data_IF_765289065599
#
_entry.id   IF_765289065599
#
_cell.length_a   1.000
_cell.length_b   1.000
_cell.length_c   1.000
_cell.angle_alpha   90.00
_cell.angle_beta   90.00
_cell.angle_gamma   90.00
#
_symmetry.space_group_name_H-M   'P 1'
#
loop_
_entity.id
_entity.type
_entity.pdbx_description
1 polymer ?
#
# COMPACT_ATOMS: atom_id res chain seq x y z
N UNK A 1 33.02 45.36 48.57
CA UNK A 1 32.18 44.07 48.90
C UNK A 1 30.67 43.69 47.94
N UNK A 2 29.68 44.81 48.21
CA UNK A 2 28.32 45.07 47.61
C UNK A 2 29.03 44.82 46.37
N UNK A 3 29.36 44.82 45.04
CA UNK A 3 29.44 45.18 44.22
C UNK A 3 29.67 43.49 43.32
N UNK A 4 30.54 42.66 43.94
CA UNK A 4 30.53 41.43 43.64
C UNK A 4 29.28 40.30 43.99
N UNK A 5 28.33 40.76 45.21
CA UNK A 5 27.42 40.04 44.85
C UNK A 5 26.53 40.25 44.16
N UNK A 6 25.95 41.22 43.86
CA UNK A 6 25.39 41.94 42.72
C UNK A 6 25.41 40.93 41.13
N UNK A 7 26.74 41.07 40.66
CA UNK A 7 27.14 40.17 40.27
C UNK A 7 26.83 38.64 39.66
N UNK A 8 27.02 38.17 40.95
CA UNK A 8 26.69 36.83 41.29
C UNK A 8 25.36 36.38 40.81
N UNK A 9 24.72 37.09 41.55
CA UNK A 9 22.66 37.13 41.48
C UNK A 9 22.41 37.54 39.58
N UNK A 10 23.10 38.48 39.57
CA UNK A 10 22.81 38.48 37.66
C UNK A 10 23.00 37.05 36.79
N UNK A 11 24.24 36.31 37.05
CA UNK A 11 24.30 35.58 36.25
C UNK A 11 23.41 34.70 36.60
N UNK A 12 23.27 33.86 37.87
CA UNK A 12 22.52 33.26 38.22
C UNK A 12 20.60 33.18 37.58
N UNK A 13 20.41 34.28 37.45
CA UNK A 13 19.32 34.77 37.18
C UNK A 13 19.18 34.69 35.68
N UNK A 14 20.65 34.62 34.82
CA UNK A 14 20.73 34.49 33.76
C UNK A 14 20.76 33.07 32.88
N UNK A 15 21.08 32.35 34.09
CA UNK A 15 21.55 31.03 33.61
C UNK A 15 19.83 30.12 33.65
N UNK A 16 19.38 30.45 35.38
CA UNK A 16 18.13 30.14 35.17
C UNK A 16 16.84 30.50 33.78
N UNK A 17 16.92 31.71 33.68
CA UNK A 17 16.08 32.64 32.52
C UNK A 17 17.17 31.82 31.12
N UNK A 18 17.76 31.25 30.52
CA UNK A 18 18.42 30.54 29.89
C UNK A 18 18.20 29.23 29.74
N UNK A 19 18.26 28.43 30.79
CA UNK A 19 17.41 27.28 31.10
C UNK A 19 15.85 27.19 30.70
N UNK A 20 15.26 27.79 31.52
CA UNK A 20 13.37 27.76 30.62
C UNK A 20 13.06 28.23 29.36
N UNK A 21 14.08 29.17 28.67
CA UNK A 21 13.73 29.43 27.45
C UNK A 21 14.34 27.90 26.79
N UNK A 22 15.49 27.19 27.16
CA UNK A 22 15.86 25.93 26.55
C UNK A 22 15.00 25.15 26.57
N UNK A 23 13.98 25.07 27.73
CA UNK A 23 13.23 23.69 28.06
C UNK A 23 11.56 24.29 27.35
N UNK A 24 11.04 25.42 27.24
CA UNK A 24 10.39 26.31 25.98
C UNK A 24 10.53 25.99 24.91
N UNK A 25 12.01 26.12 24.30
CA UNK A 25 11.88 26.11 23.18
C UNK A 25 12.03 24.13 22.45
N UNK A 26 12.45 23.48 22.86
CA UNK A 26 12.52 22.00 23.46
C UNK A 26 10.77 21.46 23.12
N UNK A 27 10.07 21.76 24.05
CA UNK A 27 8.70 21.42 24.39
C UNK A 27 7.69 21.94 22.85
N UNK A 28 8.34 23.37 22.78
CA UNK A 28 7.83 23.90 20.93
C UNK A 28 8.01 22.87 19.85
N UNK A 29 9.58 22.13 19.98
CA UNK A 29 10.28 21.85 18.76
C UNK A 29 9.45 20.00 19.08
N UNK A 30 9.22 19.72 19.93
CA UNK A 30 8.20 18.17 19.77
C UNK A 30 6.64 18.69 20.07
N UNK A 31 6.43 19.48 19.87
CA UNK A 31 5.08 19.64 19.82
C UNK A 31 4.75 20.27 19.04
N UNK A 32 5.39 20.31 17.56
CA UNK A 32 5.60 20.76 16.29
C UNK A 32 5.83 19.89 15.17
N UNK A 33 6.99 18.56 16.17
CA UNK A 33 7.14 17.50 15.45
C UNK A 33 5.62 16.37 15.11
N UNK A 34 5.38 16.83 16.31
CA UNK A 34 4.52 15.83 16.67
C UNK A 34 2.90 15.96 15.53
N UNK A 35 2.45 17.74 15.47
CA UNK A 35 1.90 18.10 15.13
C UNK A 35 2.27 18.01 13.52
N UNK A 36 3.51 18.00 12.59
CA UNK A 36 3.71 17.40 11.45
C UNK A 36 3.97 16.38 11.36
N UNK A 37 3.35 15.34 12.25
CA UNK A 37 3.65 14.29 11.89
C UNK A 37 2.34 13.38 11.72
N UNK A 38 1.54 14.24 12.45
CA UNK A 38 -0.13 13.71 12.27
C UNK A 38 -0.62 14.64 10.66
N UNK A 39 -0.06 15.84 11.02
CA UNK A 39 -0.72 16.20 9.29
C UNK A 39 -0.45 15.60 8.12
N UNK A 40 1.14 14.89 8.12
CA UNK A 40 1.84 14.29 7.17
C UNK A 40 0.65 12.97 7.22
N UNK A 41 0.44 11.96 8.35
CA UNK A 41 -0.21 11.01 8.39
C UNK A 41 -2.12 11.06 8.03
N UNK A 42 -2.08 12.75 7.65
CA UNK A 42 -3.73 12.94 7.37
C UNK A 42 -3.48 12.88 5.96
N UNK A 43 -2.49 13.61 5.44
CA UNK A 43 -2.39 13.56 4.08
C UNK A 43 -2.00 12.07 3.02
N UNK A 44 -1.29 11.61 4.03
CA UNK A 44 -0.91 10.30 3.39
C UNK A 44 -2.45 8.97 3.88
N UNK A 45 -2.78 8.91 4.08
CA UNK A 45 -4.14 7.94 4.57
C UNK A 45 -5.52 8.46 4.05
N UNK A 46 -6.20 7.14 3.54
CA UNK A 46 -7.33 6.45 2.62
C UNK A 46 -8.44 6.72 4.03
N UNK A 47 -9.68 7.31 3.71
CA UNK A 47 -10.80 6.17 4.67
C UNK A 47 -11.63 5.46 3.76
N UNK A 48 -12.54 4.73 4.41
CA UNK A 48 -13.43 3.58 3.79
C UNK A 48 -14.34 4.59 2.81
N UNK A 49 -14.92 5.62 2.73
CA UNK A 49 -15.35 6.37 1.59
C UNK A 49 -14.65 6.26 0.90
N UNK A 50 -12.79 6.82 0.44
CA UNK A 50 -12.13 6.63 -0.17
C UNK A 50 -12.15 5.77 -1.35
N UNK A 51 -12.01 4.43 -0.51
CA UNK A 51 -12.04 2.66 -0.81
C UNK A 51 -12.80 2.93 -1.70
N UNK A 52 -14.52 3.18 -1.26
CA UNK A 52 -15.30 3.19 -2.13
C UNK A 52 -15.68 3.84 -3.23
N UNK A 53 -15.16 5.11 -3.19
CA UNK A 53 -15.28 5.95 -4.50
C UNK A 53 -14.05 5.31 -5.38
N UNK A 54 -13.30 4.87 -4.77
CA UNK A 54 -11.70 4.01 -5.78
C UNK A 54 -12.72 3.23 -6.92
N UNK A 55 -13.30 2.14 -5.96
CA UNK A 55 -13.55 0.98 -6.43
C UNK A 55 -15.06 1.12 -7.32
N UNK A 56 -15.78 2.11 -7.16
CA UNK A 56 -16.86 2.39 -7.70
C UNK A 56 -16.56 2.93 -9.02
N UNK A 57 -15.53 3.99 -9.07
CA UNK A 57 -14.42 4.48 -10.03
C UNK A 57 -14.13 3.24 -10.93
N UNK A 58 -12.78 2.08 -10.49
CA UNK A 58 -12.27 1.10 -11.01
C UNK A 58 -13.75 0.38 -11.90
N UNK A 59 -14.62 0.04 -11.28
CA UNK A 59 -15.98 -0.80 -11.94
C UNK A 59 -16.44 -0.03 -12.97
N UNK A 60 -16.60 1.33 -13.30
CA UNK A 60 -17.02 2.13 -14.34
C UNK A 60 -16.22 1.82 -15.31
N UNK A 61 -14.67 1.98 -15.38
CA UNK A 61 -13.78 1.23 -16.41
C UNK A 61 -13.81 0.05 -16.90
N UNK A 62 -13.81 -0.97 -15.62
CA UNK A 62 -14.16 -2.35 -16.30
C UNK A 62 -15.42 -2.35 -17.42
N UNK A 63 -16.42 -1.70 -16.90
CA UNK A 63 -17.51 -1.91 -17.90
C UNK A 63 -17.64 -1.16 -19.09
N UNK A 64 -17.04 0.30 -18.83
CA UNK A 64 -16.58 0.89 -20.13
C UNK A 64 -15.71 0.16 -21.38
N UNK A 65 -14.61 -0.79 -20.58
CA UNK A 65 -13.92 -1.85 -21.43
C UNK A 65 -14.01 -2.77 -22.02
N UNK A 66 -16.03 -3.01 -21.65
CA UNK A 66 -16.46 -4.59 -21.16
C UNK A 66 -15.72 -5.83 -21.15
N UNK A 67 -14.60 -5.20 -19.68
CA UNK A 67 -14.09 -6.29 -19.08
C UNK A 67 -14.60 -6.88 -17.87
N UNK A 68 -15.08 -8.00 -18.19
CA UNK A 68 -15.80 -8.79 -16.67
C UNK A 68 -14.84 -9.25 -16.48
N UNK A 69 -14.45 -9.26 -15.42
CA UNK A 69 -13.15 -11.00 -14.61
C UNK A 69 -13.87 -11.95 -14.64
N UNK A 70 -13.46 -13.15 -15.01
CA UNK A 70 -13.67 -14.57 -14.41
C UNK A 70 -13.65 -14.36 -13.15
N UNK A 71 -12.48 -14.48 -12.44
CA UNK A 71 -11.67 -14.34 -11.43
C UNK A 71 -10.70 -12.92 -11.04
N UNK A 72 -10.88 -13.36 -9.79
CA UNK A 72 -10.04 -12.07 -9.05
C UNK A 72 -8.87 -12.24 -8.34
N UNK A 73 -7.66 -12.07 -8.53
CA UNK A 73 -6.51 -12.08 -7.50
C UNK A 73 -6.07 -11.39 -6.77
N UNK A 74 -5.20 -11.79 -5.49
CA UNK A 74 -5.03 -10.44 -4.69
C UNK A 74 -3.33 -11.05 -4.18
N UNK A 75 -2.96 -10.72 -4.42
CA UNK A 75 -1.42 -11.12 -3.83
C UNK A 75 -1.28 -10.86 -2.37
N UNK A 76 -2.29 -10.24 -1.40
CA UNK A 76 -2.34 -10.40 -0.07
C UNK A 76 -3.73 -9.81 0.59
N UNK A 77 -4.13 -10.11 1.62
CA UNK A 77 -5.26 -9.99 2.46
C UNK A 77 -5.69 -8.18 1.68
N UNK A 78 -4.87 -7.24 2.21
CA UNK A 78 -5.60 -5.97 1.54
C UNK A 78 -6.26 -5.95 0.24
N UNK A 79 -5.26 -5.96 -0.67
CA UNK A 79 -6.26 -6.33 -1.85
C UNK A 79 -7.44 -7.21 -2.21
N UNK A 80 -7.61 -8.50 -1.28
CA UNK A 80 -8.62 -8.85 -1.07
C UNK A 80 -9.72 -8.81 -0.67
N UNK A 81 -9.72 -7.80 0.15
CA UNK A 81 -10.69 -6.87 0.91
C UNK A 81 -11.41 -5.95 -0.71
N UNK A 82 -10.30 -5.29 -1.31
CA UNK A 82 -10.63 -4.44 -2.13
C UNK A 82 -11.49 -5.63 -3.34
N UNK A 83 -10.90 -7.11 -3.70
CA UNK A 83 -11.32 -8.08 -4.61
C UNK A 83 -12.69 -8.12 -4.33
N UNK A 84 -13.29 -8.14 -3.45
CA UNK A 84 -14.26 -8.91 -2.75
C UNK A 84 -15.64 -7.39 -2.86
N UNK A 85 -15.01 -6.40 -2.79
CA UNK A 85 -15.77 -5.64 -2.54
C UNK A 85 -16.41 -4.70 -4.19
N UNK A 86 -15.30 -5.43 -5.56
CA UNK A 86 -15.24 -5.40 -6.68
C UNK A 86 -16.56 -6.22 -6.99
N UNK A 87 -16.39 -7.27 -6.57
CA UNK A 87 -17.15 -8.87 -6.78
C UNK A 87 -18.39 -8.51 -7.13
N UNK A 88 -19.08 -7.77 -5.29
CA UNK A 88 -20.08 -7.56 -5.16
C UNK A 88 -20.71 -6.22 -6.25
N UNK A 89 -19.92 -5.35 -6.31
CA UNK A 89 -20.59 -4.75 -7.65
C UNK A 89 -20.51 -4.85 -9.01
N UNK A 90 -19.99 -5.90 -9.16
CA UNK A 90 -20.25 -6.59 -10.49
C UNK A 90 -21.33 -7.88 -10.57
N UNK A 91 -22.00 -7.90 -9.57
CA UNK A 91 -23.04 -9.00 -9.60
C UNK A 91 -22.62 -10.08 -8.26
N UNK A 92 -21.76 -10.28 -7.71
CA UNK A 92 -21.47 -11.08 -6.53
C UNK A 92 -20.75 -12.74 -6.38
N UNK A 93 -20.74 -12.71 -7.94
CA UNK A 93 -20.61 -14.56 -8.46
C UNK A 93 -18.91 -14.19 -8.66
N UNK A 94 -18.51 -13.59 -8.73
CA UNK A 94 -17.13 -13.68 -9.31
C UNK A 94 -15.79 -14.27 -7.74
N UNK A 95 -15.53 -15.19 -8.26
CA UNK A 95 -14.25 -15.71 -7.45
C UNK A 95 -13.25 -15.19 -6.97
N UNK A 96 -13.03 -14.72 -5.62
CA UNK A 96 -11.95 -13.46 -4.82
C UNK A 96 -11.03 -15.11 -4.07
N UNK A 97 -9.74 -15.08 -5.04
CA UNK A 97 -8.23 -15.68 -4.32
C UNK A 97 -7.69 -14.60 -3.67
N UNK A 98 -7.51 -14.97 -2.66
CA UNK A 98 -6.04 -14.81 -1.57
C UNK A 98 -4.59 -15.31 -2.00
N UNK A 99 -3.90 -14.77 -2.33
CA UNK A 99 -2.47 -15.57 -2.28
C UNK A 99 -2.02 -15.44 -1.04
N UNK A 100 -0.82 -16.52 -0.69
CA UNK A 100 0.13 -16.42 0.62
C UNK A 100 0.95 -16.16 0.14
N UNK A 101 1.46 -14.50 1.03
CA UNK A 101 2.81 -13.42 0.37
C UNK A 101 3.14 -13.43 1.81
N UNK A 102 4.42 -14.47 1.87
CA UNK A 102 5.03 -13.66 3.07
C UNK A 102 6.40 -13.02 2.98
N UNK A 103 7.25 -12.52 3.37
CA UNK A 103 8.54 -11.78 3.54
C UNK A 103 8.94 -12.91 3.07
N UNK A 104 10.13 -12.71 2.11
CA UNK A 104 11.91 -13.59 2.05
C UNK A 104 12.28 -13.53 3.21
N UNK A 105 12.21 -12.53 4.39
CA UNK A 105 12.91 -12.29 5.78
C UNK A 105 12.35 -13.19 6.89
N UNK A 106 11.08 -14.02 6.54
CA UNK A 106 10.72 -14.79 7.20
C UNK A 106 11.13 -16.28 7.55
N UNK A 107 10.92 -16.75 8.68
CA UNK A 107 11.89 -18.10 8.93
C UNK A 107 10.94 -19.30 9.07
N UNK A 108 9.57 -18.75 8.67
CA UNK A 108 8.22 -20.21 8.52
C UNK A 108 7.47 -19.83 7.30
N UNK A 109 8.45 -20.27 6.33
CA UNK A 109 7.69 -20.09 5.03
C UNK A 109 6.68 -21.67 5.36
N UNK A 110 5.34 -21.91 5.14
CA UNK A 110 4.96 -22.95 5.06
C UNK A 110 4.41 -22.67 3.40
N UNK A 111 4.84 -23.96 2.45
CA UNK A 111 3.88 -24.07 1.15
C UNK A 111 2.52 -24.88 1.32
N UNK A 112 1.46 -24.71 0.37
CA UNK A 112 0.64 -25.36 0.10
C UNK A 112 0.30 -25.65 -1.02
N UNK A 113 0.03 -27.22 -1.09
CA UNK A 113 0.27 -27.96 -2.52
C UNK A 113 -0.82 -27.39 -4.00
N UNK A 114 -1.72 -26.26 -3.41
CA UNK A 114 -2.59 -25.58 -4.10
C UNK A 114 -2.04 -24.33 -5.01
N UNK A 115 -1.12 -24.00 -4.39
CA UNK A 115 -0.15 -22.90 -4.81
C UNK A 115 1.16 -23.01 -5.51
N UNK A 116 0.94 -22.68 -6.49
CA UNK A 116 2.64 -22.21 -6.92
C UNK A 116 3.48 -21.20 -6.38
N UNK A 117 4.17 -21.28 -5.74
CA UNK A 117 4.93 -20.10 -5.70
C UNK A 117 6.67 -19.47 -6.25
N UNK A 118 6.86 -17.98 -6.36
CA UNK A 118 7.31 -17.42 -6.88
C UNK A 118 8.39 -16.68 -6.16
N UNK A 119 9.65 -16.21 -5.89
CA UNK A 119 10.21 -15.47 -5.51
C UNK A 119 10.77 -14.33 -6.67
N UNK A 120 10.14 -13.53 -5.34
CA UNK A 120 10.73 -11.96 -5.51
C UNK A 120 12.69 -11.04 -4.66
N UNK A 121 12.67 -10.15 -4.94
CA UNK A 121 13.40 -9.60 -4.05
C UNK A 121 13.39 -9.28 -2.93
N UNK A 122 11.95 -9.58 -2.43
CA UNK A 122 11.40 -9.25 -1.21
C UNK A 122 10.40 -10.22 -0.55
N UNK A 123 9.53 -10.84 -1.52
CA UNK A 123 8.66 -11.79 -0.76
C UNK A 123 8.73 -13.07 -2.06
N UNK A 124 7.73 -14.17 -1.01
CA UNK A 124 7.72 -15.38 -1.27
C UNK A 124 6.36 -15.58 -1.45
N UNK A 125 5.68 -15.88 -3.20
CA UNK A 125 4.43 -15.03 -3.21
C UNK A 125 3.60 -15.98 -4.11
N UNK A 126 2.79 -16.82 -3.02
CA UNK A 126 1.93 -17.93 -3.35
C UNK A 126 0.54 -18.01 -4.46
N UNK A 127 0.59 -18.09 -6.02
CA UNK A 127 -0.35 -18.07 -6.67
C UNK A 127 -0.93 -19.21 -6.66
N UNK A 128 -2.67 -19.13 -6.71
CA UNK A 128 -3.43 -20.45 -6.46
C UNK A 128 -3.09 -21.20 -8.28
N UNK A 129 -2.70 -22.44 -8.32
CA UNK A 129 -2.91 -23.19 -9.44
C UNK A 129 -3.55 -23.53 -10.23
N UNK A 130 -4.94 -23.17 -9.72
CA UNK A 130 -6.25 -23.22 -10.71
C UNK A 130 -6.04 -21.57 -11.82
N UNK A 131 -5.62 -20.89 -11.30
CA UNK A 131 -5.39 -19.65 -12.11
C UNK A 131 -4.36 -19.90 -13.04
N UNK A 132 -3.16 -20.45 -12.83
CA UNK A 132 -2.28 -20.76 -13.69
C UNK A 132 -2.82 -21.54 -14.78
N UNK A 133 -3.75 -22.48 -14.69
CA UNK A 133 -4.41 -23.57 -15.65
C UNK A 133 -5.72 -22.80 -16.41
N UNK A 134 -6.52 -21.87 -15.84
CA UNK A 134 -7.61 -20.98 -16.18
C UNK A 134 -7.40 -20.70 -17.51
N UNK A 135 -7.21 -21.48 -18.73
CA UNK A 135 -7.18 -21.00 -19.69
C UNK A 135 -8.75 -20.50 -20.85
N UNK A 136 -8.59 -19.22 -21.09
CA UNK A 136 -9.17 -18.20 -21.91
C UNK A 136 -10.00 -17.34 -21.20
N UNK A 137 -9.83 -17.35 -19.44
CA UNK A 137 -10.23 -16.95 -18.54
C UNK A 137 -10.10 -15.40 -18.56
N UNK A 138 -10.32 -14.22 -17.97
CA UNK A 138 -10.39 -12.91 -17.68
C UNK A 138 -9.64 -13.10 -16.37
N UNK A 139 -8.62 -12.96 -15.96
CA UNK A 139 -8.28 -12.43 -14.23
C UNK A 139 -7.70 -10.93 -14.36
N UNK A 140 -8.37 -10.44 -13.23
CA UNK A 140 -7.67 -9.08 -12.62
C UNK A 140 -7.26 -9.72 -11.20
N UNK A 141 -6.10 -9.08 -11.43
CA UNK A 141 -5.09 -8.92 -10.23
C UNK A 141 -5.16 -7.34 -9.82
N UNK A 142 -5.40 -7.85 -8.15
CA UNK A 142 -6.15 -6.39 -7.28
C UNK A 142 -4.84 -6.37 -5.96
N UNK A 143 -4.47 -5.37 -5.94
CA UNK A 143 -3.70 -5.08 -4.32
C UNK A 143 -4.58 -3.42 -4.18
N UNK A 144 -3.74 -3.12 -3.11
CA UNK A 144 -4.18 -2.12 -2.21
C UNK A 144 -3.25 -0.67 -2.77
N UNK A 145 -1.90 -1.19 -2.95
CA UNK A 145 -0.95 -0.09 -3.30
C UNK A 145 0.39 -0.73 -4.46
N UNK A 146 0.78 -0.31 -4.85
CA UNK A 146 1.79 -0.43 -5.97
C UNK A 146 3.14 0.23 -5.81
N UNK A 147 4.00 -0.29 -5.16
CA UNK A 147 5.35 0.46 -5.11
C UNK A 147 6.28 1.04 -6.60
N UNK A 148 6.71 -0.45 -6.70
CA UNK A 148 7.40 -0.45 -7.80
C UNK A 148 6.83 -1.13 -9.20
N UNK A 149 5.70 -2.19 -9.17
CA UNK A 149 5.31 -2.34 -10.38
C UNK A 149 5.76 -3.75 -10.30
N UNK A 150 6.92 -4.08 -9.79
CA UNK A 150 7.22 -5.43 -10.15
C UNK A 150 6.85 -7.28 -9.65
N UNK A 151 6.62 -6.52 -8.68
CA UNK A 151 5.56 -7.83 -8.10
C UNK A 151 3.90 -8.29 -8.68
N UNK A 152 3.62 -7.30 -9.44
CA UNK A 152 2.32 -7.29 -10.07
C UNK A 152 2.25 -7.62 -11.49
N UNK A 153 3.71 -6.86 -12.23
CA UNK A 153 4.50 -7.68 -13.78
C UNK A 153 4.62 -8.84 -13.65
N UNK A 154 5.06 -9.53 -12.45
CA UNK A 154 5.68 -10.27 -12.26
C UNK A 154 4.80 -11.83 -12.02
N UNK A 155 3.69 -11.77 -11.21
CA UNK A 155 2.40 -12.26 -10.95
C UNK A 155 1.55 -12.43 -12.92
N UNK A 156 1.79 -11.42 -13.42
CA UNK A 156 0.71 -11.26 -14.63
C UNK A 156 1.64 -12.08 -15.50
N UNK A 157 2.96 -12.06 -15.70
CA UNK A 157 3.84 -12.97 -16.30
C UNK A 157 3.95 -14.47 -16.23
N UNK A 158 3.77 -14.87 -14.97
CA UNK A 158 3.45 -16.22 -14.86
C UNK A 158 1.94 -16.93 -15.48
N UNK A 159 1.03 -15.99 -14.70
CA UNK A 159 -0.29 -16.47 -15.07
C UNK A 159 -0.43 -16.48 -16.68
N UNK A 160 0.10 -15.41 -17.48
CA UNK A 160 0.27 -15.06 -18.71
C UNK A 160 1.08 -17.11 -19.38
N UNK A 161 2.18 -16.79 -19.00
CA UNK A 161 2.99 -17.87 -19.85
C UNK A 161 1.95 -19.15 -19.25
N UNK A 162 1.37 -19.42 -18.28
CA UNK A 162 0.89 -20.68 -17.92
C UNK A 162 -0.26 -21.26 -18.67
N UNK A 163 -1.12 -19.79 -18.99
CA UNK A 163 -2.35 -20.08 -19.57
C UNK A 163 -2.47 -19.56 -20.97
N UNK A 164 -1.36 -19.23 -21.79
CA UNK A 164 -1.00 -18.99 -23.35
C UNK A 164 -2.54 -17.88 -23.93
N UNK A 165 -3.75 -17.67 -23.24
CA UNK A 165 -4.92 -16.97 -23.96
C UNK A 165 -5.52 -16.23 -22.64
N UNK A 166 -5.01 -15.66 -21.76
CA UNK A 166 -5.99 -14.85 -20.58
C UNK A 166 -5.65 -13.82 -20.76
N UNK A 167 -6.74 -13.14 -20.82
CA UNK A 167 -6.79 -11.18 -20.64
C UNK A 167 -6.47 -10.96 -18.95
N UNK A 168 -5.49 -10.44 -18.65
CA UNK A 168 -5.12 -10.78 -17.40
C UNK A 168 -5.00 -8.80 -17.34
N UNK A 169 -5.46 -8.04 -16.61
CA UNK A 169 -5.73 -6.97 -16.29
C UNK A 169 -5.09 -6.39 -14.96
N UNK A 170 -4.69 -5.59 -14.29
CA UNK A 170 -4.46 -5.27 -12.61
C UNK A 170 -5.04 -3.89 -12.34
N UNK A 171 -5.15 -3.75 -11.09
CA UNK A 171 -5.80 -2.98 -10.28
C UNK A 171 -5.04 -2.39 -9.06
N UNK A 172 -4.74 -1.30 -8.99
CA UNK A 172 -4.26 -0.76 -7.76
C UNK A 172 -5.31 0.45 -7.05
N UNK A 173 -5.45 0.72 -5.57
CA UNK A 173 -5.64 1.93 -5.26
C UNK A 173 -5.35 3.27 -5.33
N UNK A 174 -3.46 2.69 -5.21
CA UNK A 174 -2.29 3.70 -4.67
C UNK A 174 -1.13 3.43 -5.42
N UNK A 175 -0.97 4.08 -6.73
CA UNK A 175 0.57 3.84 -7.02
C UNK A 175 1.38 5.14 -6.80
N UNK A 176 2.52 4.39 -6.63
CA UNK A 176 3.95 5.10 -6.56
C UNK A 176 3.95 6.51 -8.12
N UNK A 177 4.77 7.69 -8.48
CA UNK A 177 5.05 7.87 -9.10
C UNK A 177 6.29 7.12 -10.07
N UNK A 178 7.09 6.49 -9.80
CA UNK A 178 8.44 6.10 -9.44
C UNK A 178 7.67 4.86 -10.48
N UNK A 179 6.24 4.05 -10.06
CA UNK A 179 6.01 2.94 -10.97
C UNK A 179 5.22 3.48 -12.45
N UNK A 180 4.81 4.41 -12.28
CA UNK A 180 4.46 5.04 -13.37
C UNK A 180 5.38 5.58 -14.63
N UNK A 181 6.37 6.23 -13.75
CA UNK A 181 7.45 6.85 -14.32
C UNK A 181 8.53 5.32 -16.01
N UNK A 182 8.43 4.47 -14.86
CA UNK A 182 8.70 3.43 -14.98
C UNK A 182 8.38 1.92 -16.21
N UNK A 183 7.27 2.99 -15.94
CA UNK A 183 6.12 2.18 -17.64
C UNK A 183 5.97 0.64 -16.36
N UNK A 184 5.69 0.30 -15.15
CA UNK A 184 5.40 -0.58 -14.58
C UNK A 184 3.99 0.07 -13.41
N UNK A 185 3.25 0.76 -13.91
CA UNK A 185 1.99 0.69 -13.02
C UNK A 185 0.66 -0.03 -13.57
N UNK A 186 0.22 -0.96 -12.67
CA UNK A 186 -1.65 -1.52 -12.67
C UNK A 186 -1.77 -0.72 -14.42
N UNK A 187 -2.53 -2.17 -14.53
CA UNK A 187 -3.36 -1.52 -16.00
C UNK A 187 -4.02 -0.17 -15.72
N UNK A 188 -4.97 -0.60 -14.69
CA UNK A 188 -5.86 0.97 -13.92
C UNK A 188 -5.48 0.97 -12.65
N UNK A 189 -5.31 2.54 -12.36
CA UNK A 189 -5.10 2.96 -10.86
C UNK A 189 -5.58 3.82 -10.38
N UNK A 190 -6.17 4.12 -9.07
CA UNK A 190 -7.32 5.08 -8.80
C UNK A 190 -6.18 6.80 -8.47
N UNK A 191 -5.35 6.81 -7.88
CA UNK A 191 -4.21 7.76 -7.62
C UNK A 191 -2.81 7.66 -7.77
N UNK A 192 -2.04 8.69 -7.95
CA UNK A 192 -0.69 8.61 -8.15
C UNK A 192 -0.32 8.96 -6.70
N UNK A 193 0.61 8.37 -6.01
CA UNK A 193 1.83 9.10 -4.72
C UNK A 193 3.36 8.71 -4.74
N UNK A 194 3.75 10.58 -4.21
CA UNK A 194 4.90 10.20 -4.27
C UNK A 194 5.76 9.32 -2.93
N UNK A 195 5.31 9.46 -1.91
CA UNK A 195 5.07 8.57 -0.60
C UNK A 195 5.65 7.25 -1.21
N UNK A 196 6.44 6.24 -0.37
CA UNK A 196 6.36 4.86 -0.50
C UNK A 196 5.78 4.18 0.60
N UNK A 197 5.07 5.25 1.83
CA UNK A 197 4.63 4.94 3.01
C UNK A 197 3.37 5.40 2.88
N UNK A 198 2.27 4.53 2.58
CA UNK A 198 0.43 5.01 2.58
C UNK A 198 -0.12 4.20 3.68
N UNK A 199 -1.29 5.16 4.67
CA UNK A 199 -2.35 4.21 5.12
C UNK A 199 -3.30 4.40 4.68
N UNK A 200 -3.89 3.08 4.57
CA UNK A 200 -5.29 2.68 4.57
C UNK A 200 -6.02 2.16 5.93
N UNK A 201 -7.96 1.93 5.56
CA UNK A 201 -8.06 1.81 7.17
C UNK A 201 -7.98 0.34 7.46
N UNK A 202 -7.29 -0.16 6.96
CA UNK A 202 -7.02 -1.49 7.49
C UNK A 202 -5.40 -1.59 7.78
N UNK A 203 -4.58 -0.41 7.65
CA UNK A 203 -3.09 -0.14 8.04
C UNK A 203 -2.40 0.06 7.15
N UNK A 204 -0.96 0.34 7.20
CA UNK A 204 0.12 0.75 6.69
C UNK A 204 0.07 0.01 5.29
N UNK A 205 0.32 0.50 4.18
CA UNK A 205 1.03 -0.17 2.84
C UNK A 205 2.48 -0.55 3.07
N UNK A 206 2.82 -2.01 2.90
CA UNK A 206 4.20 -3.05 3.21
C UNK A 206 4.75 -3.07 1.85
#
# INVERSE_FOLDING_TARGET
MEMMVGMDFALDLWNFLAGLIGFISFGLAVYFQNKNRVLKREKESLTWSDIRIAVDDLVRELKKDNYIPDYIYSPRCPGGIIGHIISELLGGDIPVFVGDTVSNKSTNITEWDFYEYIETSKWHIGIPKLLISARGKKILIVDDFTMSGDAIREISTIIRNGNKISDIRSYTVMVTDMAVQGNKAPYYYWKTVESTRFYFPWGVAK
#
